data_IF_832381677863
#
_entry.id   IF_832381677863
#
_cell.length_a   1.000
_cell.length_b   1.000
_cell.length_c   1.000
_cell.angle_alpha   90.00
_cell.angle_beta   90.00
_cell.angle_gamma   90.00
#
_symmetry.space_group_name_H-M   'P 1'
#
loop_
_entity.id
_entity.type
_entity.pdbx_description
1 polymer ?
#
# COMPACT_ATOMS: atom_id res chain seq x y z
N UNK A 1 7.48 13.62 -8.34
CA UNK A 1 7.27 13.88 -9.31
C UNK A 1 6.73 14.77 -10.04
N UNK A 2 7.70 15.11 -10.67
CA UNK A 2 7.27 16.59 -11.49
C UNK A 2 6.31 16.51 -12.21
N UNK A 3 5.53 17.71 -12.74
CA UNK A 3 4.33 17.34 -13.66
C UNK A 3 4.60 16.99 -15.13
N UNK A 4 4.26 16.17 -15.63
CA UNK A 4 4.77 16.20 -17.16
C UNK A 4 4.59 16.93 -17.64
N UNK A 5 5.45 18.40 -18.98
CA UNK A 5 5.42 19.57 -19.73
C UNK A 5 3.70 19.68 -20.34
N UNK A 6 3.06 18.52 -20.75
CA UNK A 6 1.74 18.57 -20.93
C UNK A 6 0.47 18.94 -19.92
N UNK A 7 0.80 18.68 -18.89
CA UNK A 7 -0.17 18.89 -18.18
C UNK A 7 0.28 20.73 -17.16
N UNK A 8 1.07 20.93 -17.38
CA UNK A 8 1.72 22.33 -16.79
C UNK A 8 1.51 23.20 -17.98
N UNK A 9 1.22 23.27 -19.33
CA UNK A 9 0.73 23.91 -19.80
C UNK A 9 -0.70 24.13 -19.94
N UNK A 10 -1.42 22.70 -19.89
CA UNK A 10 -2.80 22.80 -19.93
C UNK A 10 -3.38 23.85 -18.45
N UNK A 11 -2.59 23.76 -17.61
CA UNK A 11 -3.23 24.56 -16.26
C UNK A 11 -2.82 26.01 -16.56
N UNK A 12 -1.64 26.45 -17.15
CA UNK A 12 -1.52 27.60 -17.54
C UNK A 12 -2.87 28.46 -18.54
N UNK A 13 -2.66 27.08 -19.85
CA UNK A 13 -4.20 27.78 -20.71
C UNK A 13 -5.34 28.04 -20.27
N UNK A 14 -5.45 27.40 -18.93
CA UNK A 14 -7.18 27.48 -17.64
C UNK A 14 -6.81 28.33 -17.09
N UNK A 15 -5.64 28.89 -16.23
CA UNK A 15 -5.13 30.07 -15.86
C UNK A 15 -5.63 31.90 -16.73
N UNK A 16 -5.25 31.45 -17.74
CA UNK A 16 -5.16 32.87 -19.00
C UNK A 16 -6.66 32.95 -19.68
N UNK A 17 -7.42 31.39 -19.57
CA UNK A 17 -8.41 31.68 -20.11
C UNK A 17 -9.64 32.20 -19.06
N UNK A 18 -9.28 32.30 -17.97
CA UNK A 18 -9.96 32.26 -16.29
C UNK A 18 -9.55 33.98 -15.92
N UNK A 19 -8.80 34.22 -17.23
CA UNK A 19 -8.24 36.13 -16.62
C UNK A 19 -7.29 35.85 -15.32
N UNK A 20 -7.13 35.31 -14.55
CA UNK A 20 -6.05 34.75 -13.48
C UNK A 20 -5.21 33.78 -13.48
N UNK A 21 -3.93 34.53 -14.24
CA UNK A 21 -2.55 33.90 -14.43
C UNK A 21 -1.91 33.09 -13.51
N UNK A 22 -1.86 33.70 -11.84
CA UNK A 22 -1.52 33.24 -11.20
C UNK A 22 -2.43 32.65 -9.80
N UNK A 23 -3.80 32.40 -10.38
CA UNK A 23 -4.39 31.57 -9.65
C UNK A 23 -4.13 30.37 -8.92
N UNK A 24 -3.38 29.58 -9.70
CA UNK A 24 -2.64 28.26 -8.77
C UNK A 24 -1.77 28.97 -7.75
N UNK A 25 -0.91 29.53 -7.63
CA UNK A 25 -0.32 30.00 -6.54
C UNK A 25 -0.89 30.86 -5.65
N UNK A 26 -2.03 31.73 -6.27
CA UNK A 26 -2.91 32.47 -4.75
C UNK A 26 -3.48 31.05 -3.77
N UNK A 27 -3.96 30.20 -4.78
CA UNK A 27 -4.98 29.09 -3.53
C UNK A 27 -3.85 28.07 -2.77
N UNK A 28 -2.14 27.92 -3.89
CA UNK A 28 -1.69 26.76 -3.43
C UNK A 28 -1.35 27.68 -1.89
N UNK A 29 -0.83 28.66 -1.98
CA UNK A 29 -0.35 29.56 -0.81
C UNK A 29 -0.63 30.28 0.16
N UNK A 30 -2.20 30.75 -0.32
CA UNK A 30 -3.59 31.41 0.77
C UNK A 30 -3.30 30.62 1.78
N UNK A 31 -3.86 30.99 3.24
CA UNK A 31 -4.28 30.32 4.29
C UNK A 31 -5.69 29.69 4.26
N UNK A 32 -5.84 27.98 4.42
CA UNK A 32 -6.99 27.58 4.19
C UNK A 32 -7.96 28.23 4.70
N UNK A 33 -8.21 28.95 5.86
CA UNK A 33 -9.06 29.60 6.55
C UNK A 33 -9.48 30.92 5.55
N UNK A 34 -8.96 31.63 4.67
CA UNK A 34 -9.24 32.53 3.83
C UNK A 34 -10.02 31.71 2.35
N UNK A 35 -9.43 30.57 1.89
CA UNK A 35 -9.54 29.68 0.76
C UNK A 35 -10.70 29.64 0.93
N UNK A 36 -10.97 28.60 2.09
CA UNK A 36 -12.51 28.06 2.36
C UNK A 36 -13.76 28.29 2.27
N UNK A 37 -14.51 29.66 2.78
CA UNK A 37 -15.38 30.28 2.42
C UNK A 37 -15.32 30.78 1.23
N UNK A 38 -14.21 30.94 -0.01
CA UNK A 38 -14.22 30.98 -1.04
C UNK A 38 -15.18 29.82 -2.02
N UNK A 39 -14.06 28.70 -1.05
CA UNK A 39 -14.71 27.33 -2.26
C UNK A 39 -16.12 26.95 -2.10
N UNK A 40 -16.98 26.79 -0.61
CA UNK A 40 -17.57 26.67 -0.57
C UNK A 40 -18.54 27.20 -0.48
N UNK A 41 -18.92 28.55 -0.73
CA UNK A 41 -19.50 29.85 -1.53
C UNK A 41 -19.58 29.42 -3.15
N UNK A 42 -18.69 29.21 -3.97
CA UNK A 42 -18.63 28.89 -5.27
C UNK A 42 -19.48 27.45 -5.76
N UNK A 43 -18.60 26.34 -4.43
CA UNK A 43 -19.47 25.14 -4.67
C UNK A 43 -21.03 24.96 -4.28
N UNK A 44 -21.26 25.69 -3.48
CA UNK A 44 -22.89 26.27 -3.42
C UNK A 44 -23.62 26.52 -4.20
N UNK A 45 -22.93 27.61 -5.07
CA UNK A 45 -23.58 27.80 -6.57
C UNK A 45 -23.73 27.11 -7.31
N UNK A 46 -22.45 26.44 -7.54
CA UNK A 46 -22.98 25.51 -8.75
C UNK A 46 -23.36 24.34 -8.29
N UNK A 47 -23.58 23.84 -7.58
CA UNK A 47 -24.45 22.87 -7.22
C UNK A 47 -26.18 23.51 -6.96
N UNK A 48 -26.39 24.32 -6.72
CA UNK A 48 -27.87 24.92 -6.60
C UNK A 48 -27.88 25.28 -8.05
N UNK A 49 -27.15 25.45 -9.05
CA UNK A 49 -27.76 25.33 -10.39
C UNK A 49 -27.69 24.54 -11.35
N UNK A 50 -27.71 22.87 -10.97
CA UNK A 50 -27.76 21.35 -10.91
C UNK A 50 -28.63 21.23 -10.81
N UNK A 51 -29.13 19.93 -12.50
CA UNK A 51 -30.72 20.04 -12.47
C UNK A 51 -30.72 18.44 -12.34
N UNK A 52 -31.47 17.97 -11.69
CA UNK A 52 -32.04 16.29 -11.63
C UNK A 52 -31.11 15.46 -12.66
N UNK A 53 -31.88 15.61 -13.84
CA UNK A 53 -31.41 14.69 -14.87
C UNK A 53 -30.22 15.19 -15.43
N UNK A 54 -29.47 15.86 -15.08
CA UNK A 54 -27.60 16.21 -15.48
C UNK A 54 -27.02 15.35 -13.68
N UNK A 55 -28.00 15.18 -13.15
CA UNK A 55 -27.12 14.14 -12.01
C UNK A 55 -27.25 12.95 -12.52
N UNK A 56 -28.55 12.66 -13.19
CA UNK A 56 -28.47 11.23 -13.33
C UNK A 56 -27.71 10.93 -14.49
N UNK A 57 -27.16 11.66 -15.56
CA UNK A 57 -26.46 11.48 -16.34
C UNK A 57 -24.69 11.09 -16.03
N UNK A 58 -24.58 12.63 -15.33
CA UNK A 58 -23.21 12.45 -14.65
C UNK A 58 -22.95 10.87 -13.86
N UNK A 59 -23.75 10.63 -12.92
CA UNK A 59 -23.76 9.14 -12.50
C UNK A 59 -23.50 8.11 -13.58
N UNK A 60 -23.92 8.21 -14.73
CA UNK A 60 -24.26 6.66 -15.60
C UNK A 60 -22.47 7.00 -15.99
N UNK A 61 -22.04 8.25 -16.69
CA UNK A 61 -21.21 8.54 -17.40
C UNK A 61 -19.85 8.09 -16.46
N UNK A 62 -19.66 8.48 -14.78
CA UNK A 62 -18.40 8.52 -13.96
C UNK A 62 -19.07 6.87 -13.15
N UNK A 63 -19.35 5.83 -13.87
CA UNK A 63 -19.81 5.02 -13.15
C UNK A 63 -18.53 3.60 -12.43
N UNK A 64 -17.66 3.91 -13.28
CA UNK A 64 -16.47 3.76 -12.66
C UNK A 64 -16.02 4.43 -10.99
N UNK A 65 -16.22 5.45 -10.59
CA UNK A 65 -15.95 6.35 -10.07
C UNK A 65 -17.41 6.27 -8.79
N UNK A 66 -18.19 6.46 -9.33
CA UNK A 66 -19.39 6.90 -8.50
C UNK A 66 -20.52 5.72 -8.78
N UNK A 67 -20.21 4.48 -9.54
CA UNK A 67 -21.43 3.35 -9.42
C UNK A 67 -21.34 2.50 -8.58
N UNK A 68 -22.14 1.82 -8.37
CA UNK A 68 -22.20 0.44 -6.88
C UNK A 68 -21.22 -0.85 -7.65
N UNK A 69 -20.58 -1.19 -6.56
CA UNK A 69 -19.27 -2.15 -6.55
C UNK A 69 -20.43 -3.51 -7.43
N UNK A 70 -19.99 -4.63 -8.11
CA UNK A 70 -20.87 -5.61 -8.79
C UNK A 70 -20.59 -6.97 -7.41
N UNK A 71 -20.46 -6.57 -5.94
CA UNK A 71 -20.38 -7.56 -5.19
C UNK A 71 -21.37 -7.10 -3.90
N UNK A 72 -22.25 -8.04 -3.22
CA UNK A 72 -23.44 -7.71 -2.40
C UNK A 72 -23.19 -7.41 -0.91
N UNK A 73 -23.30 -6.25 -0.85
CA UNK A 73 -23.34 -5.69 0.62
C UNK A 73 -23.14 -6.95 1.45
N UNK A 74 -23.87 -7.96 1.57
CA UNK A 74 -23.95 -9.11 2.56
C UNK A 74 -22.43 -9.71 2.40
N UNK A 75 -22.22 -9.87 1.04
CA UNK A 75 -21.19 -10.73 1.26
C UNK A 75 -19.85 -9.79 1.41
N UNK A 76 -19.95 -8.56 0.88
CA UNK A 76 -18.88 -7.75 1.68
C UNK A 76 -18.54 -7.92 3.20
N UNK A 77 -20.21 -8.09 4.07
CA UNK A 77 -19.63 -7.96 5.66
C UNK A 77 -19.38 -9.53 6.88
N UNK A 78 -19.86 -10.34 5.22
CA UNK A 78 -19.66 -11.84 5.46
C UNK A 78 -17.93 -11.55 5.29
N UNK A 79 -16.95 -10.95 4.75
CA UNK A 79 -15.48 -11.32 4.40
C UNK A 79 -15.07 -10.03 5.35
N UNK A 80 -15.78 -8.83 5.64
CA UNK A 80 -14.99 -8.00 6.51
C UNK A 80 -15.35 -8.25 8.29
N UNK A 81 -16.28 -9.35 8.30
CA UNK A 81 -16.59 -9.99 9.64
C UNK A 81 -15.30 -11.13 10.29
N UNK A 82 -15.30 -11.67 9.21
CA UNK A 82 -13.97 -13.13 8.91
C UNK A 82 -12.86 -12.64 8.77
N UNK A 83 -12.34 -11.50 8.44
CA UNK A 83 -11.41 -10.85 8.99
C UNK A 83 -10.92 -10.30 9.83
N UNK A 84 -11.82 -9.56 10.69
CA UNK A 84 -11.80 -8.97 11.88
C UNK A 84 -11.66 -9.95 13.03
N UNK A 85 -12.64 -11.04 13.14
CA UNK A 85 -12.51 -11.87 13.99
C UNK A 85 -11.77 -12.76 13.87
N UNK A 86 -10.60 -12.88 12.90
CA UNK A 86 -9.15 -13.54 12.40
C UNK A 86 -8.09 -12.85 13.12
N UNK A 87 -8.38 -11.50 12.93
CA UNK A 87 -7.49 -10.56 13.66
C UNK A 87 -7.41 -10.07 15.03
N UNK A 88 -8.71 -9.78 15.52
CA UNK A 88 -8.80 -9.83 16.82
C UNK A 88 -7.95 -10.21 18.22
N UNK A 89 -7.27 -11.30 17.91
CA UNK A 89 -6.20 -11.30 19.00
C UNK A 89 -5.17 -10.73 19.00
N UNK A 90 -4.77 -9.94 18.01
CA UNK A 90 -2.99 -9.28 17.62
C UNK A 90 -3.04 -8.23 17.40
N UNK A 91 -5.28 -7.27 16.53
CA UNK A 91 -5.01 -6.46 15.98
C UNK A 91 -6.63 -6.03 16.96
N UNK A 92 -5.89 -4.56 17.37
CA UNK A 92 -7.77 -3.78 17.66
C UNK A 92 -8.03 -3.30 16.29
N UNK A 93 -9.44 -3.68 16.30
CA UNK A 93 -10.40 -3.75 15.22
C UNK A 93 -10.86 -2.39 15.41
N UNK A 94 -10.71 -1.19 14.13
CA UNK A 94 -11.11 0.22 14.72
C UNK A 94 -12.11 0.75 13.37
N UNK A 95 -12.98 1.27 13.19
CA UNK A 95 -13.75 2.01 12.05
C UNK A 95 -12.62 3.41 11.97
N UNK A 96 -12.77 3.41 10.89
CA UNK A 96 -11.91 4.81 10.48
C UNK A 96 -12.79 6.05 9.59
N UNK A 97 -12.41 7.48 9.68
CA UNK A 97 -13.29 8.08 8.47
C UNK A 97 -13.29 7.63 6.76
N UNK A 98 -14.19 8.17 6.09
CA UNK A 98 -13.64 8.02 4.73
C UNK A 98 -12.65 8.81 4.21
N UNK A 99 -12.58 9.89 5.09
CA UNK A 99 -11.87 11.07 5.03
C UNK A 99 -10.63 11.44 5.61
N UNK A 100 -9.64 12.03 5.07
CA UNK A 100 -7.83 12.03 5.51
C UNK A 100 -7.83 13.37 5.38
N UNK A 101 -6.88 14.08 6.26
CA UNK A 101 -5.99 15.24 6.01
C UNK A 101 -5.58 15.57 4.65
N UNK A 102 -5.54 16.76 3.99
CA UNK A 102 -4.60 16.81 2.73
C UNK A 102 -3.64 16.72 2.45
N UNK A 103 -3.21 15.54 1.53
CA UNK A 103 -1.93 15.30 1.16
C UNK A 103 -1.64 14.22 2.09
N UNK A 104 -2.28 13.61 2.79
CA UNK A 104 -1.48 12.19 3.53
C UNK A 104 -1.47 11.08 2.65
N UNK A 105 -1.96 10.74 1.82
CA UNK A 105 -1.51 9.87 0.72
C UNK A 105 -0.36 10.04 0.18
N UNK A 106 -0.37 11.47 -0.79
CA UNK A 106 0.99 11.98 -1.55
C UNK A 106 2.45 11.93 -0.58
N UNK A 107 1.95 12.37 1.25
CA UNK A 107 3.37 12.60 1.68
C UNK A 107 3.68 11.62 2.68
N UNK A 108 2.90 10.51 2.10
CA UNK A 108 3.79 8.78 3.31
C UNK A 108 3.88 8.15 2.28
N UNK A 109 3.18 7.71 0.91
CA UNK A 109 3.52 6.87 -0.10
C UNK A 109 3.74 7.45 -1.17
N UNK A 110 4.12 8.55 -1.19
CA UNK A 110 5.17 9.00 -2.63
C UNK A 110 4.60 9.50 -3.58
N UNK A 111 3.18 9.01 -3.67
CA UNK A 111 2.03 8.54 -4.96
C UNK A 111 1.79 10.29 -5.54
N UNK A 112 1.24 10.70 -6.35
CA UNK A 112 1.14 11.63 -7.04
C UNK A 112 -0.61 11.91 -6.26
N UNK A 113 -0.73 13.41 -5.79
CA UNK A 113 -1.47 13.57 -5.54
C UNK A 113 -2.92 13.66 -6.47
N UNK A 114 -2.69 13.61 -7.82
CA UNK A 114 -3.48 13.28 -8.94
C UNK A 114 -4.53 11.84 -9.04
N UNK A 115 -3.77 11.07 -8.00
CA UNK A 115 -3.93 9.67 -7.88
C UNK A 115 -5.31 9.61 -6.68
N UNK A 116 -5.47 10.76 -5.93
CA UNK A 116 -6.09 10.98 -4.69
C UNK A 116 -7.43 12.12 -4.92
N UNK A 117 -8.39 11.83 -4.56
CA UNK A 117 -10.13 12.70 -4.71
C UNK A 117 -9.59 13.67 -3.30
N UNK A 118 -9.12 15.28 -3.80
CA UNK A 118 -8.96 16.28 -2.82
C UNK A 118 -10.33 17.00 -2.46
N UNK A 119 -10.74 17.09 -1.62
CA UNK A 119 -12.26 17.85 -1.19
C UNK A 119 -11.84 19.33 -0.99
N UNK A 120 -12.73 20.39 -0.91
CA UNK A 120 -12.71 21.49 -0.91
C UNK A 120 -11.84 21.59 0.72
N UNK A 121 -12.70 21.39 1.26
CA UNK A 121 -12.26 21.43 3.04
C UNK A 121 -10.92 21.34 3.65
N UNK A 122 -9.74 20.92 3.00
CA UNK A 122 -8.78 20.57 3.31
C UNK A 122 -8.53 19.24 3.49
N UNK A 123 -9.64 18.46 3.28
CA UNK A 123 -9.32 17.24 3.19
C UNK A 123 -8.97 16.22 2.01
N UNK A 124 -8.80 15.10 1.91
CA UNK A 124 -8.91 13.91 0.60
C UNK A 124 -9.74 12.83 1.11
N UNK A 125 -10.31 12.10 -0.05
CA UNK A 125 -10.77 10.91 0.13
C UNK A 125 -9.81 10.21 0.86
N UNK A 126 -10.01 8.86 1.12
CA UNK A 126 -9.31 7.90 1.60
C UNK A 126 -8.70 7.10 0.37
N UNK A 127 -7.86 7.03 0.14
CA UNK A 127 -7.28 6.36 -1.20
C UNK A 127 -6.47 4.87 -1.03
N UNK A 128 -5.73 5.01 0.08
CA UNK A 128 -5.07 3.82 0.84
C UNK A 128 -5.51 3.55 2.91
N UNK A 129 -6.24 3.09 3.03
CA UNK A 129 -6.85 2.76 4.63
C UNK A 129 -5.31 2.52 5.73
N UNK A 130 -4.30 1.99 4.77
CA UNK A 130 -2.74 1.94 5.76
C UNK A 130 -2.67 3.05 6.13
N UNK A 131 -2.24 4.12 5.26
CA UNK A 131 -2.17 5.67 5.78
C UNK A 131 -2.53 6.04 6.45
N UNK A 132 -4.56 5.89 6.49
CA UNK A 132 -5.59 6.37 7.84
C UNK A 132 -5.00 5.92 8.87
N UNK A 133 -4.92 4.42 8.94
CA UNK A 133 -4.62 3.89 10.27
C UNK A 133 -3.57 3.67 10.92
N UNK A 134 -2.10 3.89 10.16
CA UNK A 134 -1.02 5.31 10.66
C UNK A 134 -1.15 6.29 11.05
N UNK A 135 -1.94 6.82 10.74
CA UNK A 135 -2.22 8.45 11.49
C UNK A 135 -2.78 8.13 12.67
N UNK A 136 -3.70 7.26 12.68
CA UNK A 136 -4.23 6.70 14.29
C UNK A 136 -2.76 6.12 14.83
N UNK A 137 -2.50 5.01 14.65
CA UNK A 137 -1.28 4.53 15.15
C UNK A 137 -0.41 5.54 15.38
N UNK A 138 -0.07 6.69 15.47
CA UNK A 138 1.17 7.50 15.21
C UNK A 138 0.05 8.32 16.53
N UNK A 139 -1.06 8.95 16.38
CA UNK A 139 -1.87 9.38 17.81
C UNK A 139 -1.62 9.07 18.62
N UNK A 140 -1.62 7.72 18.94
CA UNK A 140 -1.93 6.57 20.23
C UNK A 140 -0.11 6.59 20.62
N UNK A 141 0.60 6.05 19.68
CA UNK A 141 2.34 6.07 20.10
C UNK A 141 2.41 7.34 20.82
N UNK A 142 2.26 8.61 19.89
CA UNK A 142 2.15 9.98 20.66
C UNK A 142 1.67 10.04 22.04
N UNK A 143 0.71 10.25 22.48
CA UNK A 143 0.41 9.65 23.52
C UNK A 143 0.77 8.59 24.44
N UNK A 144 1.53 7.30 24.45
CA UNK A 144 2.16 6.96 24.94
C UNK A 144 3.34 7.26 25.69
N UNK A 145 3.78 7.67 24.67
CA UNK A 145 5.84 8.27 25.14
C UNK A 145 5.41 9.33 25.99
N UNK A 146 4.37 10.38 25.61
CA UNK A 146 3.83 11.26 26.05
C UNK A 146 3.73 10.81 28.36
N UNK A 147 3.05 9.84 28.39
CA UNK A 147 2.73 8.80 29.27
C UNK A 147 4.85 7.75 29.82
N UNK A 148 5.40 7.65 29.32
CA UNK A 148 6.87 6.94 29.15
C UNK A 148 6.43 5.47 28.94
N UNK A 149 4.91 5.32 28.27
CA UNK A 149 4.69 4.02 28.10
C UNK A 149 5.63 3.39 26.57
N UNK A 150 5.91 1.91 26.65
CA UNK A 150 6.74 1.52 25.79
C UNK A 150 5.93 0.46 25.21
N UNK A 151 4.46 0.75 25.31
CA UNK A 151 3.82 -0.19 24.77
C UNK A 151 3.54 0.35 23.01
N UNK A 152 3.52 -1.10 22.24
CA UNK A 152 3.37 -0.92 20.68
C UNK A 152 1.77 -0.83 20.03
N UNK A 153 1.24 -0.27 19.10
CA UNK A 153 0.18 -0.27 18.69
C UNK A 153 -0.01 -0.87 17.38
N UNK A 154 -0.90 -1.97 17.37
CA UNK A 154 -1.71 -3.00 16.23
C UNK A 154 -3.25 -2.58 16.09
N UNK A 155 -3.40 -2.07 14.75
CA UNK A 155 -4.71 -1.54 14.28
C UNK A 155 -5.25 -2.50 12.99
N UNK A 156 -6.25 -2.82 13.38
CA UNK A 156 -6.47 -3.28 11.80
C UNK A 156 -8.56 -2.54 11.43
N UNK A 157 -8.41 -2.51 9.98
CA UNK A 157 -9.93 -2.08 9.98
C UNK A 157 -10.25 -2.58 8.47
N UNK A 158 -11.56 -2.70 8.19
CA UNK A 158 -11.73 -3.13 6.61
C UNK A 158 -12.60 -1.40 6.57
N UNK A 159 -12.03 -1.23 4.85
CA UNK A 159 -13.14 -0.24 4.29
C UNK A 159 -12.88 0.09 3.06
N UNK A 160 -13.95 0.93 2.61
CA UNK A 160 -13.84 1.38 1.18
C UNK A 160 -12.84 2.90 0.70
N UNK A 161 -12.05 2.23 -0.10
CA UNK A 161 -10.89 3.46 -0.59
C UNK A 161 -11.38 3.59 -2.32
N UNK A 162 -10.86 5.07 -2.44
CA UNK A 162 -10.85 5.50 -3.70
C UNK A 162 -9.78 5.73 -4.30
N UNK A 163 -9.49 5.17 -5.84
CA UNK A 163 -7.99 6.09 -6.25
C UNK A 163 -8.29 6.55 -7.66
N UNK A 164 -7.93 7.27 -8.16
CA UNK A 164 -8.52 8.30 -9.32
C UNK A 164 -7.18 7.61 -10.29
N UNK A 165 -6.35 7.03 -10.07
CA UNK A 165 -5.36 6.43 -11.25
C UNK A 165 -6.18 4.93 -12.25
N UNK A 166 -5.83 5.53 -13.48
CA UNK A 166 -6.53 4.49 -14.45
C UNK A 166 -5.86 2.85 -14.20
N UNK A 167 -7.15 1.78 -14.06
CA UNK A 167 -6.75 0.62 -13.51
C UNK A 167 -7.11 -0.56 -15.09
N UNK A 168 -6.39 -1.27 -14.76
CA UNK A 168 -6.76 -2.43 -16.51
C UNK A 168 -8.05 -3.31 -15.67
N UNK A 169 -8.51 -2.62 -16.58
CA UNK A 169 -10.39 -3.42 -16.35
C UNK A 169 -10.50 -4.64 -16.68
N UNK A 170 -9.62 -5.29 -17.57
CA UNK A 170 -9.59 -6.48 -17.95
C UNK A 170 -8.93 -7.59 -16.59
N UNK A 171 -7.99 -7.20 -15.76
CA UNK A 171 -8.17 -7.40 -14.34
C UNK A 171 -8.62 -7.18 -13.47
N UNK A 172 -9.77 -6.83 -13.41
CA UNK A 172 -11.17 -7.24 -12.99
C UNK A 172 -11.07 -5.27 -11.79
N UNK A 173 -10.07 -5.01 -11.80
CA UNK A 173 -10.04 -3.82 -10.68
C UNK A 173 -10.30 -2.36 -11.01
N UNK A 174 -11.12 -1.89 -10.08
CA UNK A 174 -12.23 -0.80 -9.87
C UNK A 174 -11.30 0.12 -9.02
N UNK A 175 -11.54 2.10 -9.53
CA UNK A 175 -11.35 3.08 -8.84
C UNK A 175 -11.87 2.72 -7.68
N UNK A 176 -12.37 2.27 -6.86
CA UNK A 176 -12.76 2.59 -5.49
C UNK A 176 -13.12 0.83 -5.56
N UNK A 177 -12.60 0.34 -3.78
CA UNK A 177 -12.62 -1.11 -3.78
C UNK A 177 -12.45 -1.39 -2.27
N UNK A 178 -12.67 -2.57 -1.50
CA UNK A 178 -12.55 -2.43 -0.43
C UNK A 178 -11.06 -3.67 -0.02
N UNK A 179 -10.58 -2.59 0.99
CA UNK A 179 -9.63 -3.20 1.66
C UNK A 179 -9.55 -3.79 3.31
N UNK A 180 -9.13 -4.96 3.73
CA UNK A 180 -8.61 -5.19 4.96
C UNK A 180 -6.86 -4.92 5.00
N UNK A 181 -6.72 -4.02 5.72
CA UNK A 181 -5.83 -3.49 6.82
C UNK A 181 -4.55 -4.08 7.82
N UNK A 182 -3.83 -4.00 8.29
CA UNK A 182 -3.30 -4.26 8.79
C UNK A 182 -2.01 -3.34 9.20
N UNK A 183 -1.99 -1.90 10.13
CA UNK A 183 -0.90 -1.35 10.70
C UNK A 183 -0.33 -1.59 11.82
N UNK A 184 0.71 -1.51 12.08
CA UNK A 184 1.24 -1.51 13.32
C UNK A 184 2.47 -0.28 13.98
N UNK A 185 3.20 0.47 14.89
CA UNK A 185 3.67 1.65 15.19
C UNK A 185 4.28 0.87 16.77
N UNK A 186 5.98 0.90 16.77
CA UNK A 186 6.21 0.53 17.94
C UNK A 186 7.69 1.12 18.03
N UNK A 187 7.88 1.03 18.95
CA UNK A 187 9.40 1.44 19.47
C UNK A 187 10.63 0.20 19.01
N UNK A 188 11.40 0.86 17.88
CA UNK A 188 12.68 0.00 17.29
C UNK A 188 13.55 -0.06 18.72
N UNK A 189 13.81 -1.34 19.54
CA UNK A 189 14.33 -1.91 20.23
C UNK A 189 15.50 -2.68 19.95
N UNK A 190 16.89 -2.44 19.85
CA UNK A 190 17.89 -3.30 19.09
C UNK A 190 18.14 -4.62 20.15
N UNK A 191 18.13 -4.38 21.01
CA UNK A 191 18.35 -4.98 22.05
C UNK A 191 17.23 -6.94 22.43
N UNK A 192 16.06 -6.37 21.89
CA UNK A 192 15.12 -7.07 21.75
C UNK A 192 14.78 -7.60 20.42
N UNK A 193 15.81 -7.85 19.44
CA UNK A 193 15.41 -8.19 18.11
C UNK A 193 14.85 -7.17 17.28
N UNK A 194 14.40 -6.05 17.91
CA UNK A 194 13.79 -4.75 16.63
C UNK A 194 12.06 -5.37 17.09
N UNK A 195 11.70 -4.15 16.16
CA UNK A 195 9.99 -4.24 16.41
C UNK A 195 9.74 -4.30 15.11
N UNK A 196 9.95 -4.62 14.11
CA UNK A 196 9.91 -4.20 12.57
C UNK A 196 9.82 -5.79 12.05
N UNK A 197 10.69 -6.92 12.64
CA UNK A 197 10.90 -7.86 11.69
C UNK A 197 9.81 -8.99 12.71
N UNK A 198 9.92 -8.95 13.92
CA UNK A 198 8.86 -9.53 14.55
C UNK A 198 7.52 -9.37 14.05
N UNK A 199 7.05 -7.97 14.11
CA UNK A 199 5.81 -7.47 13.42
C UNK A 199 5.66 -7.87 12.08
N UNK A 200 6.14 -7.62 11.40
CA UNK A 200 6.48 -8.51 9.96
C UNK A 200 5.60 -9.86 9.55
N UNK A 201 6.14 -10.79 10.54
CA UNK A 201 5.90 -11.80 10.77
C UNK A 201 4.57 -11.87 11.64
N UNK A 202 4.25 -11.36 12.08
CA UNK A 202 3.10 -11.26 12.75
C UNK A 202 2.27 -10.54 11.43
N UNK A 203 1.70 -9.65 11.33
CA UNK A 203 1.10 -9.62 10.01
C UNK A 203 0.81 -10.19 8.75
N UNK A 204 2.14 -11.40 8.33
CA UNK A 204 2.04 -12.46 7.38
C UNK A 204 0.81 -13.71 8.30
N UNK A 205 1.57 -13.95 9.36
CA UNK A 205 0.55 -14.82 10.39
C UNK A 205 -0.79 -14.91 9.89
N UNK A 206 -1.68 -13.05 10.67
CA UNK A 206 -2.65 -12.87 10.37
C UNK A 206 -3.19 -12.79 9.35
N UNK A 207 -2.55 -12.09 8.33
CA UNK A 207 -3.41 -12.51 6.81
C UNK A 207 -3.23 -14.15 6.07
N UNK A 208 -2.63 -14.61 6.83
CA UNK A 208 -2.61 -15.95 5.70
C UNK A 208 -4.01 -17.05 7.16
N UNK A 209 -4.16 -16.38 8.54
CA UNK A 209 -4.85 -17.07 9.15
C UNK A 209 -6.39 -16.50 8.89
N UNK A 210 -6.14 -15.02 7.62
CA UNK A 210 -7.49 -14.97 7.53
C UNK A 210 -8.00 -15.80 5.86
N UNK A 211 -6.80 -16.21 5.30
CA UNK A 211 -7.09 -16.81 4.23
C UNK A 211 -7.50 -17.93 4.82
N UNK A 212 -6.80 -18.90 5.61
CA UNK A 212 -7.44 -20.03 5.95
C UNK A 212 -8.91 -19.73 6.77
N UNK A 213 -9.68 -18.87 6.97
CA UNK A 213 -10.85 -18.70 7.30
C UNK A 213 -11.84 -18.69 6.24
N UNK A 214 -11.19 -17.11 5.12
CA UNK A 214 -11.84 -17.27 4.18
C UNK A 214 -12.03 -18.59 3.51
N UNK A 215 -11.21 -19.32 3.56
CA UNK A 215 -11.26 -20.65 2.10
C UNK A 215 -12.67 -21.51 2.56
N UNK A 216 -12.79 -21.55 4.62
CA UNK A 216 -14.23 -22.10 5.00
C UNK A 216 -15.29 -21.05 4.56
N UNK A 217 -15.63 -20.57 3.98
CA UNK A 217 -16.43 -19.29 3.84
C UNK A 217 -16.74 -19.30 1.95
N UNK A 218 -15.82 -19.95 1.29
CA UNK A 218 -15.96 -20.44 0.48
C UNK A 218 -15.10 -19.62 -0.73
N UNK A 219 -14.28 -19.19 0.06
CA UNK A 219 -13.19 -18.57 -0.53
C UNK A 219 -11.68 -19.39 -1.16
N UNK A 220 -12.22 -19.67 -2.33
CA UNK A 220 -10.45 -20.95 -2.66
C UNK A 220 -9.53 -20.46 -3.44
N UNK A 221 -8.30 -20.25 -2.87
CA UNK A 221 -7.15 -20.14 -3.76
C UNK A 221 -6.46 -21.16 -3.84
N UNK A 222 -6.29 -21.35 -4.71
CA UNK A 222 -4.54 -22.83 -4.96
C UNK A 222 -3.17 -22.63 -4.57
N UNK A 223 -2.27 -23.13 -3.93
CA UNK A 223 -0.61 -22.48 -4.81
C UNK A 223 -0.52 -21.59 -3.96
N UNK A 224 -0.83 -21.16 -2.83
CA UNK A 224 -0.49 -19.65 -2.17
C UNK A 224 1.11 -19.65 -1.60
N UNK A 225 1.43 -18.52 -2.15
CA UNK A 225 2.94 -18.50 -2.03
C UNK A 225 3.36 -17.28 -1.49
N UNK A 226 4.07 -16.96 -0.46
CA UNK A 226 4.47 -15.70 0.33
C UNK A 226 6.14 -16.08 -0.04
N UNK A 227 6.05 -14.33 -0.61
CA UNK A 227 7.53 -13.92 -1.29
C UNK A 227 7.74 -12.67 -0.55
N UNK A 228 8.93 -12.67 -0.42
CA UNK A 228 9.30 -12.11 0.85
C UNK A 228 10.60 -11.12 -0.41
N UNK A 229 10.61 -10.22 0.01
CA UNK A 229 11.93 -9.08 -0.38
C UNK A 229 12.39 -8.04 0.24
N UNK A 230 14.05 -7.65 -0.23
CA UNK A 230 14.20 -6.23 0.49
C UNK A 230 14.53 -5.52 -0.37
N UNK A 231 13.66 -3.94 -0.01
CA UNK A 231 13.84 -3.23 -1.09
C UNK A 231 15.19 -2.79 -1.34
N UNK A 232 16.16 -2.86 0.27
CA UNK A 232 17.19 -2.21 -0.05
C UNK A 232 18.30 -2.99 -1.20
N UNK A 233 17.76 -4.21 -0.90
CA UNK A 233 18.64 -5.42 -1.37
C UNK A 233 18.57 -4.86 -3.28
N UNK A 234 17.16 -4.75 -3.64
CA UNK A 234 16.92 -4.33 -5.12
C UNK A 234 17.71 -2.80 -5.62
N UNK A 235 17.80 -2.16 -4.73
CA UNK A 235 18.44 -0.32 -4.45
C UNK A 235 19.98 -0.34 -4.40
N UNK A 236 20.47 -1.25 -4.05
CA UNK A 236 21.64 -1.65 -3.68
C UNK A 236 22.04 -2.65 -5.16
N UNK A 237 21.21 -3.54 -5.85
CA UNK A 237 21.72 -3.80 -6.44
C UNK A 237 21.31 -2.96 -8.46
N UNK A 238 20.55 -2.74 -8.22
CA UNK A 238 20.67 -1.23 -9.18
C UNK A 238 21.74 -0.20 -9.61
N UNK A 239 22.43 -0.30 -8.18
CA UNK A 239 23.52 0.70 -8.30
C UNK A 239 24.55 0.39 -7.92
N UNK A 240 24.69 -1.16 -7.50
CA UNK A 240 25.80 -1.20 -7.56
C UNK A 240 26.34 -1.86 -9.11
N UNK A 241 25.20 -2.36 -9.45
CA UNK A 241 25.41 -3.03 -11.78
C UNK A 241 25.59 -1.26 -12.32
N UNK A 242 25.21 -0.51 -11.86
CA UNK A 242 25.18 0.73 -13.12
C UNK A 242 24.10 0.61 -13.60
N UNK A 243 22.81 0.30 -13.16
CA UNK A 243 21.60 -0.27 -14.09
C UNK A 243 20.46 1.68 -14.43
N UNK A 244 20.10 1.26 -14.97
CA UNK A 244 18.71 2.51 -15.35
C UNK A 244 18.07 2.58 -14.39
N UNK A 245 18.19 3.58 -13.24
CA UNK A 245 17.37 3.34 -12.05
C UNK A 245 15.90 3.77 -12.80
N UNK A 246 15.96 4.93 -13.62
CA UNK A 246 14.45 6.15 -13.82
C UNK A 246 13.97 5.00 -15.25
N UNK A 247 14.84 4.37 -15.19
CA UNK A 247 13.98 3.69 -16.87
C UNK A 247 13.39 2.29 -15.88
N UNK A 248 14.12 1.65 -14.61
CA UNK A 248 13.01 0.78 -14.06
C UNK A 248 12.40 0.72 -13.39
N UNK A 249 12.17 2.10 -12.98
CA UNK A 249 10.94 2.71 -12.18
C UNK A 249 10.13 3.11 -12.96
N UNK A 250 10.13 3.91 -14.43
CA UNK A 250 9.03 3.83 -14.95
C UNK A 250 8.27 2.47 -15.47
N UNK A 251 9.28 1.81 -15.55
CA UNK A 251 8.58 0.13 -15.98
C UNK A 251 7.80 -0.43 -14.95
N UNK A 252 7.99 0.14 -13.51
CA UNK A 252 7.08 -1.05 -12.57
C UNK A 252 5.90 -1.47 -12.67
N UNK A 253 5.33 -0.53 -13.48
CA UNK A 253 3.69 -1.02 -14.04
C UNK A 253 3.47 -1.94 -15.06
N UNK A 254 4.60 -2.12 -15.44
CA UNK A 254 4.83 -2.65 -16.81
C UNK A 254 4.93 -3.92 -16.58
N UNK A 255 3.65 -4.87 -16.67
CA UNK A 255 3.86 -6.74 -16.48
C UNK A 255 5.16 -7.65 -17.15
N UNK A 256 5.60 -7.26 -18.43
CA UNK A 256 6.29 -7.84 -19.21
C UNK A 256 7.61 -7.59 -19.01
N UNK A 257 8.27 -6.36 -18.45
CA UNK A 257 9.41 -5.83 -18.01
C UNK A 257 9.84 -6.72 -16.62
N UNK A 258 10.68 -7.32 -17.35
CA UNK A 258 11.48 -8.09 -15.92
C UNK A 258 13.37 -7.27 -16.28
N UNK A 259 13.36 -6.86 -14.94
CA UNK A 259 14.83 -6.22 -15.21
C UNK A 259 16.01 -7.61 -14.96
N UNK A 260 15.77 -8.86 -14.28
CA UNK A 260 16.69 -10.22 -14.21
C UNK A 260 17.25 -10.34 -15.77
N UNK A 261 16.40 -10.20 -16.38
CA UNK A 261 16.62 -10.29 -17.84
C UNK A 261 16.99 -9.60 -18.71
N UNK A 262 15.68 -8.64 -18.63
CA UNK A 262 16.37 -7.52 -19.25
C UNK A 262 18.15 -6.37 -19.33
N UNK A 263 18.50 -6.73 -18.22
CA UNK A 263 20.15 -6.53 -17.84
C UNK A 263 20.53 -8.03 -17.52
N UNK A 264 20.48 -8.79 -17.50
CA UNK A 264 21.09 -10.01 -17.35
C UNK A 264 21.89 -9.74 -15.92
N UNK A 265 21.06 -9.82 -14.70
CA UNK A 265 21.62 -9.72 -13.82
C UNK A 265 22.39 -11.31 -13.44
N UNK A 266 23.49 -11.68 -12.77
CA UNK A 266 23.75 -12.77 -12.37
C UNK A 266 23.44 -13.04 -11.07
N UNK A 267 22.59 -12.73 -10.73
CA UNK A 267 21.81 -13.06 -9.34
C UNK A 267 20.43 -14.27 -9.79
N UNK A 268 20.16 -14.74 -8.78
CA UNK A 268 18.47 -15.73 -9.04
C UNK A 268 17.65 -15.06 -8.71
N UNK A 269 16.45 -14.91 -9.12
CA UNK A 269 15.27 -13.91 -9.12
C UNK A 269 14.24 -14.51 -7.59
N UNK A 270 14.50 -15.83 -7.69
CA UNK A 270 13.93 -16.24 -6.12
C UNK A 270 14.99 -17.70 -5.71
N UNK A 271 14.97 -17.32 -4.58
CA UNK A 271 15.34 -18.99 -3.58
C UNK A 271 14.54 -19.44 -2.66
N UNK A 272 14.38 -20.15 -1.90
CA UNK A 272 13.64 -20.47 -0.70
C UNK A 272 14.46 -20.45 0.50
N UNK A 273 15.64 -20.87 0.73
CA UNK A 273 16.61 -20.49 1.86
C UNK A 273 17.89 -19.23 1.09
N UNK A 274 18.16 -19.01 2.43
CA UNK A 274 19.43 -18.65 1.90
C UNK A 274 20.79 -19.40 1.97
N UNK A 275 20.85 -20.21 2.11
CA UNK A 275 21.96 -21.57 1.85
C UNK A 275 22.19 -22.03 0.51
N UNK A 276 21.10 -22.04 -0.48
CA UNK A 276 21.35 -21.68 -1.59
C UNK A 276 21.76 -20.66 -2.67
N UNK A 277 22.24 -19.76 -1.95
CA UNK A 277 23.26 -18.44 -2.45
C UNK A 277 24.53 -18.75 -1.73
N UNK A 278 24.91 -18.64 -3.21
CA UNK A 278 26.72 -19.30 -2.76
C UNK A 278 27.22 -17.14 -2.53
N UNK A 279 28.26 -17.19 -1.67
CA UNK A 279 28.79 -16.05 -1.23
C UNK A 279 29.75 -14.91 -2.96
N UNK A 280 29.69 -16.11 -3.97
CA UNK A 280 30.58 -15.56 -4.95
C UNK A 280 29.43 -14.45 -5.83
N UNK A 281 28.07 -15.34 -5.50
CA UNK A 281 26.91 -14.35 -6.40
C UNK A 281 26.88 -12.67 -5.32
N UNK A 282 27.08 -12.86 -4.30
CA UNK A 282 27.25 -11.74 -3.76
C UNK A 282 28.55 -10.48 -3.84
N UNK A 283 29.65 -10.89 -4.18
CA UNK A 283 30.89 -10.72 -4.93
C UNK A 283 30.44 -10.42 -6.16
N UNK A 284 29.76 -10.86 -7.46
CA UNK A 284 29.21 -10.13 -8.76
C UNK A 284 28.38 -9.11 -8.62
N UNK A 285 27.53 -9.53 -8.00
CA UNK A 285 26.73 -7.86 -7.25
C UNK A 285 27.25 -6.82 -6.41
N UNK A 286 28.30 -7.09 -6.38
CA UNK A 286 28.84 -5.79 -4.66
C UNK A 286 27.83 -6.35 -3.55
N UNK A 287 27.52 -7.23 -2.95
CA UNK A 287 26.33 -7.54 -1.78
C UNK A 287 26.93 -7.42 -0.71
N UNK A 288 28.09 -8.26 -0.66
CA UNK A 288 28.48 -9.17 0.60
C UNK A 288 27.70 -8.93 2.06
N UNK A 289 27.39 -7.45 2.68
CA UNK A 289 26.51 -7.67 3.50
C UNK A 289 25.32 -7.86 3.49
N UNK A 290 24.64 -8.62 2.50
CA UNK A 290 23.73 -8.61 2.69
C UNK A 290 22.89 -9.99 2.99
N UNK A 291 24.22 -11.19 3.17
CA UNK A 291 24.12 -12.33 3.68
C UNK A 291 23.10 -12.06 4.87
N UNK A 292 24.09 -11.81 5.68
CA UNK A 292 23.77 -11.73 7.27
C UNK A 292 22.22 -11.38 7.51
N UNK A 293 22.09 -10.42 6.77
CA UNK A 293 20.90 -9.80 6.86
C UNK A 293 19.36 -10.61 6.02
N UNK A 294 19.40 -11.43 5.16
CA UNK A 294 18.90 -12.50 4.77
C UNK A 294 18.25 -13.25 5.57
N UNK A 295 19.32 -14.12 6.44
CA UNK A 295 19.89 -14.87 7.59
C UNK A 295 18.77 -14.50 8.52
N UNK A 296 19.39 -13.44 8.60
CA UNK A 296 18.33 -12.58 10.10
C UNK A 296 16.93 -12.86 9.73
N UNK A 297 16.23 -12.45 8.44
CA UNK A 297 14.76 -12.65 8.04
C UNK A 297 14.47 -13.65 7.76
N UNK A 298 15.41 -14.96 7.42
CA UNK A 298 14.88 -16.19 7.29
C UNK A 298 14.85 -16.54 8.39
N UNK A 299 15.78 -16.70 9.83
CA UNK A 299 15.23 -16.88 10.98
C UNK A 299 14.27 -16.44 11.59
N UNK A 300 14.07 -15.02 11.61
CA UNK A 300 13.12 -14.72 11.89
C UNK A 300 11.35 -14.73 11.75
N UNK A 301 11.80 -15.02 10.14
CA UNK A 301 9.80 -14.95 9.61
C UNK A 301 10.21 -15.99 9.07
N UNK A 302 11.05 -16.50 7.46
CA UNK A 302 10.33 -17.44 7.04
C UNK A 302 10.35 -19.35 8.01
N UNK A 303 11.66 -19.25 8.62
CA UNK A 303 11.62 -20.81 9.47
C UNK A 303 10.29 -20.65 10.53
N UNK A 304 10.32 -19.95 11.29
CA UNK A 304 9.02 -20.21 11.77
C UNK A 304 7.69 -20.33 11.11
N UNK A 305 7.40 -19.23 9.81
CA UNK A 305 6.06 -19.58 9.18
C UNK A 305 6.16 -20.84 8.72
N UNK A 306 7.09 -21.42 7.74
CA UNK A 306 7.03 -22.58 7.36
C UNK A 306 6.41 -23.46 8.28
N UNK A 307 7.23 -23.67 9.53
CA UNK A 307 7.07 -24.60 10.75
C UNK A 307 5.50 -24.70 10.82
N UNK A 308 4.85 -23.00 10.70
CA UNK A 308 3.39 -23.18 10.93
C UNK A 308 2.61 -23.49 9.86
N UNK A 309 3.03 -23.08 9.03
CA UNK A 309 2.18 -23.59 7.51
C UNK A 309 2.95 -24.22 6.46
N UNK A 310 2.75 -25.63 6.54
CA UNK A 310 4.24 -26.31 5.63
C UNK A 310 3.14 -26.62 4.39
N UNK A 311 2.16 -26.10 3.83
CA UNK A 311 1.50 -26.23 2.94
C UNK A 311 1.57 -25.02 2.26
N UNK A 312 2.60 -24.00 2.42
CA UNK A 312 2.68 -22.88 1.68
C UNK A 312 3.97 -22.79 1.30
N UNK A 313 4.21 -21.81 0.35
CA UNK A 313 5.42 -21.85 -0.12
C UNK A 313 5.64 -20.19 0.39
N UNK A 314 7.16 -20.48 0.82
CA UNK A 314 8.20 -19.19 1.71
C UNK A 314 9.09 -18.94 0.79
N UNK A 315 9.36 -17.53 -0.34
CA UNK A 315 10.64 -17.39 -0.57
C UNK A 315 11.36 -16.45 -0.65
N UNK A 316 12.59 -15.96 -0.77
CA UNK A 316 12.46 -15.11 -1.60
C UNK A 316 12.57 -14.56 -2.62
N UNK A 317 12.36 -13.31 -3.09
CA UNK A 317 11.77 -12.66 -4.30
C UNK A 317 12.61 -11.79 -4.72
N UNK A 318 13.86 -11.53 -5.59
CA UNK A 318 14.79 -10.52 -6.15
C UNK A 318 14.40 -9.71 -6.77
N UNK A 319 13.72 -10.26 -7.52
CA UNK A 319 12.74 -9.29 -9.21
C UNK A 319 11.62 -8.65 -8.29
N UNK A 320 11.57 -8.63 -7.37
CA UNK A 320 10.27 -7.48 -7.01
C UNK A 320 10.61 -6.35 -7.43
N UNK A 321 9.50 -5.46 -8.52
CA UNK A 321 9.60 -3.67 -8.59
C UNK A 321 8.99 -3.17 -8.16
N UNK A 322 7.57 -3.71 -7.79
CA UNK A 322 6.82 -3.03 -6.98
C UNK A 322 7.46 -2.54 -5.36
N UNK A 323 6.99 -1.32 -4.74
CA UNK A 323 7.04 -0.82 -3.70
C UNK A 323 8.87 -0.15 -3.51
N UNK A 324 9.21 -0.39 -4.48
CA UNK A 324 10.90 0.65 -4.61
C UNK A 324 10.20 2.56 -3.97
N UNK A 325 11.26 2.66 -3.19
CA UNK A 325 10.44 4.07 -2.85
C UNK A 325 9.19 3.90 -1.73
N UNK A 326 8.36 3.15 -2.10
CA UNK A 326 7.15 2.94 -1.19
C UNK A 326 7.72 2.45 0.64
N UNK A 327 7.94 0.91 0.55
CA UNK A 327 8.54 0.74 1.31
C UNK A 327 10.23 0.70 1.88
N UNK A 328 10.64 0.58 3.13
CA UNK A 328 11.78 1.17 3.76
C UNK A 328 12.69 0.19 3.60
N UNK A 329 12.65 -1.22 3.62
CA UNK A 329 13.44 -2.36 3.64
C UNK A 329 12.78 -3.72 3.14
N UNK A 330 12.54 -4.23 3.84
CA UNK A 330 11.68 -6.01 4.04
C UNK A 330 10.60 -5.70 3.62
N UNK A 331 9.57 -5.89 2.32
CA UNK A 331 8.20 -6.26 2.56
C UNK A 331 7.53 -7.35 1.85
N UNK A 332 7.02 -8.19 1.91
CA UNK A 332 6.01 -9.14 1.17
C UNK A 332 4.68 -9.17 0.12
N UNK A 333 4.60 -9.97 -0.51
CA UNK A 333 3.38 -10.25 -0.91
C UNK A 333 3.24 -11.81 -0.58
N UNK A 334 1.83 -11.80 -0.95
CA UNK A 334 0.91 -12.91 -0.58
C UNK A 334 0.14 -13.64 -1.97
N UNK A 335 0.73 -14.30 -2.80
CA UNK A 335 0.06 -14.64 -3.88
C UNK A 335 -0.79 -16.32 -3.89
N UNK A 336 -1.29 -16.17 -4.66
CA UNK A 336 -2.26 -17.27 -5.17
C UNK A 336 -3.33 -17.77 -6.10
N UNK A 337 -3.60 -18.69 -6.87
CA UNK A 337 -4.46 -19.58 -8.08
C UNK A 337 -5.99 -19.23 -7.77
N UNK A 338 -6.29 -18.53 -8.59
CA UNK A 338 -7.81 -19.21 -8.40
C UNK A 338 -7.89 -20.48 -9.04
N UNK A 339 -9.69 -20.49 -9.12
CA UNK A 339 -9.99 -22.10 -9.55
C UNK A 339 -9.52 -22.30 -11.29
N UNK A 340 -9.65 -21.37 -11.93
CA UNK A 340 -8.98 -21.60 -13.29
C UNK A 340 -7.57 -21.25 -13.86
N UNK A 341 -6.99 -21.32 -12.41
CA UNK A 341 -5.02 -21.08 -12.34
C UNK A 341 -4.52 -19.97 -12.78
N UNK A 342 -5.51 -19.09 -13.37
CA UNK A 342 -4.77 -17.79 -13.01
C UNK A 342 -4.40 -17.38 -11.41
N UNK A 343 -2.71 -16.73 -11.50
CA UNK A 343 -2.00 -16.48 -10.93
C UNK A 343 -2.49 -14.50 -10.67
N UNK A 344 -2.55 -14.88 -9.14
CA UNK A 344 -2.77 -13.17 -8.81
C UNK A 344 -2.10 -12.44 -7.39
N UNK A 345 -1.93 -11.64 -7.05
CA UNK A 345 -1.58 -11.42 -5.82
C UNK A 345 -2.66 -10.94 -5.10
N UNK A 346 -3.13 -11.45 -4.19
CA UNK A 346 -3.93 -10.45 -2.88
C UNK A 346 -3.65 -9.88 -1.64
N UNK A 347 -2.16 -10.21 -1.39
CA UNK A 347 -2.15 -9.67 -0.18
C UNK A 347 -0.53 -8.84 -0.32
N UNK A 348 -0.92 -7.56 0.28
CA UNK A 348 0.98 -6.94 0.22
C UNK A 348 0.66 -6.18 1.37
N UNK A 349 2.55 -6.30 1.95
CA UNK A 349 2.70 -5.64 3.13
C UNK A 349 4.15 -5.32 3.29
N UNK A 350 4.66 -4.50 3.76
CA UNK A 350 6.55 -4.22 4.78
C UNK A 350 6.40 -3.34 5.56
N UNK A 351 7.56 -3.31 6.11
CA UNK A 351 8.50 -1.92 6.79
C UNK A 351 8.05 -0.72 6.17
N UNK A 352 7.72 0.06 6.59
CA UNK A 352 7.25 1.78 6.26
C UNK A 352 8.90 2.43 7.26
N UNK A 353 8.50 3.58 6.96
CA UNK A 353 9.03 4.61 7.64
C UNK A 353 8.14 6.04 8.21
N UNK A 354 6.60 5.58 8.10
CA UNK A 354 5.89 6.58 8.11
C UNK A 354 5.56 6.77 10.31
N UNK A 355 5.92 6.01 10.62
CA UNK A 355 5.88 6.49 12.37
C UNK A 355 7.30 7.39 12.63
N UNK A 356 8.15 6.84 11.92
CA UNK A 356 9.53 7.68 12.45
C UNK A 356 9.28 9.36 11.85
N UNK A 357 8.64 9.13 10.49
CA UNK A 357 8.26 11.02 9.76
C UNK A 357 7.25 11.31 10.54
N UNK A 358 5.95 10.93 11.11
CA UNK A 358 4.81 11.32 11.38
C UNK A 358 5.20 11.85 12.81
N UNK A 359 6.11 11.54 13.57
CA UNK A 359 6.09 11.43 14.77
C UNK A 359 7.40 12.10 15.22
N UNK A 360 8.37 12.29 14.43
CA UNK A 360 9.61 13.01 14.12
C UNK A 360 10.65 12.23 15.28
N UNK A 361 10.57 11.23 15.16
CA UNK A 361 11.47 10.26 15.97
C UNK A 361 11.78 8.86 15.63
N UNK A 362 13.16 9.01 15.01
CA UNK A 362 13.86 7.62 14.10
C UNK A 362 13.83 6.30 14.98
N UNK A 363 13.77 6.31 16.27
CA UNK A 363 13.44 5.57 17.01
C UNK A 363 12.24 4.62 16.79
N UNK A 364 10.90 5.06 16.24
CA UNK A 364 9.74 4.32 16.21
C UNK A 364 9.74 3.69 14.75
N UNK A 365 9.52 2.51 14.72
CA UNK A 365 9.06 1.61 13.43
C UNK A 365 7.74 1.20 13.39
N UNK A 366 7.12 1.46 11.99
CA UNK A 366 5.89 1.04 11.29
C UNK A 366 6.13 0.04 10.88
N UNK A 367 4.87 -0.69 10.86
CA UNK A 367 4.59 -2.25 9.26
C UNK A 367 3.35 -2.11 9.23
N UNK A 368 2.88 -2.19 7.95
CA UNK A 368 1.79 -2.00 7.05
C UNK A 368 1.61 -3.00 5.94
N UNK A 369 -0.01 -3.65 5.95
CA UNK A 369 -0.24 -4.77 4.77
C UNK A 369 -1.89 -4.69 4.96
N UNK A 370 -2.01 -5.46 3.69
CA UNK A 370 -3.48 -5.59 3.54
C UNK A 370 -4.05 -6.62 2.31
N UNK A 371 -5.58 -6.98 2.54
CA UNK A 371 -5.62 -7.50 1.66
C UNK A 371 -6.77 -7.26 0.99
N UNK A 372 -6.76 -7.07 -1.06
CA UNK A 372 -7.84 -7.06 -1.72
C UNK A 372 -9.07 -8.04 -1.62
N UNK A 373 -10.23 -7.02 -0.89
CA UNK A 373 -10.87 -7.81 -0.69
C UNK A 373 -11.52 -7.80 -2.20
N UNK A 374 -12.10 -6.56 -2.81
CA UNK A 374 -12.93 -6.66 -3.97
C UNK A 374 -12.00 -7.69 -4.82
N UNK A 375 -10.99 -8.26 -4.92
CA UNK A 375 -10.30 -9.13 -6.18
C UNK A 375 -10.69 -10.10 -5.71
N UNK A 376 -10.23 -10.72 -4.41
CA UNK A 376 -10.80 -11.71 -3.81
C UNK A 376 -12.49 -12.04 -4.02
N UNK A 377 -12.93 -11.18 -3.97
CA UNK A 377 -14.39 -11.85 -4.69
C UNK A 377 -14.68 -12.25 -6.05
N UNK A 378 -13.89 -11.52 -6.58
CA UNK A 378 -13.80 -11.73 -8.27
C UNK A 378 -13.68 -13.07 -8.55
N UNK A 379 -12.22 -13.55 -8.19
CA UNK A 379 -11.52 -14.30 -8.11
C UNK A 379 -11.50 -15.69 -7.43
N UNK A 380 -11.79 -15.74 -6.34
CA UNK A 380 -11.94 -17.11 -5.66
C UNK A 380 -13.33 -17.41 -5.40
N UNK A 381 -14.18 -16.72 -5.13
CA UNK A 381 -15.56 -17.36 -4.98
C UNK A 381 -16.40 -18.20 -5.87
#
# INVERSE_FOLDING_TARGET
MKPKNSSLQAVKNACTAIGIPNIVEIIATSPISQLQPIFVHAFTRRASSRKAPELLRQYEQQNEILGMSSISQHDVYRFALTCQDTAQSAFESVETSPITPLGTNAVLTKISQNNTLSTIRNTEVRSDLTTQLMLECCSRRRRLIATQEDSSVHLCSYGRNLRLQPFDKTKGYMQHFDLFTLSSAGKHKPSEGGFAIPTLRLHIQTLLGVIENLHKTGFFSKEIVVKISDIRFLEQLIDGMELPREQILRNTLNTDFDMFDTYTVPFPKEVDTVESLSESMFKDVKMNSFISRLSYIEREVLIPLRKQYPHIRFCFDFNRKAGIGYYANTCFHIFGKSKTGVEFQFADGGIVDWASQLLNNGKEASVISGIGAELMHKLLR
#
